data_IF_812996598469
#
_entry.id   IF_812996598469
#
_cell.length_a   1.000
_cell.length_b   1.000
_cell.length_c   1.000
_cell.angle_alpha   90.00
_cell.angle_beta   90.00
_cell.angle_gamma   90.00
#
_symmetry.space_group_name_H-M   'P 1'
#
loop_
_entity.id
_entity.type
_entity.pdbx_description
1 polymer ?
#
# COMPACT_ATOMS: atom_id res chain seq x y z
N UNK A 1 -8.35 -39.41 35.16
CA UNK A 1 -9.07 -39.31 34.02
C UNK A 1 -10.25 -38.01 33.50
N UNK A 2 -10.44 -37.32 34.51
CA UNK A 2 -11.64 -36.39 34.58
C UNK A 2 -11.00 -34.72 34.57
N UNK A 3 -9.37 -34.44 34.68
CA UNK A 3 -8.69 -33.31 34.14
C UNK A 3 -8.18 -33.77 32.64
N UNK A 4 -7.94 -35.04 32.27
CA UNK A 4 -7.94 -34.94 30.79
C UNK A 4 -8.70 -34.59 29.86
N UNK A 5 -10.19 -34.98 30.07
CA UNK A 5 -11.32 -34.41 29.82
C UNK A 5 -11.92 -33.45 29.91
N UNK A 6 -11.61 -32.37 30.67
CA UNK A 6 -11.57 -31.25 30.59
C UNK A 6 -10.33 -29.91 30.00
N UNK A 7 -9.54 -30.68 29.77
CA UNK A 7 -8.62 -30.11 28.72
C UNK A 7 -9.04 -30.09 27.90
N UNK A 8 -9.72 -31.06 26.90
CA UNK A 8 -10.03 -31.21 25.91
C UNK A 8 -11.07 -30.95 25.51
N UNK A 9 -12.27 -30.61 26.23
CA UNK A 9 -13.15 -29.92 26.16
C UNK A 9 -13.00 -28.44 26.16
N UNK A 10 -12.24 -27.64 26.99
CA UNK A 10 -11.32 -26.40 26.74
C UNK A 10 -10.80 -26.15 25.77
N UNK A 11 -10.17 -26.87 25.23
CA UNK A 11 -9.11 -27.16 23.73
C UNK A 11 -10.41 -26.72 22.44
N UNK A 12 -10.95 -27.75 22.65
CA UNK A 12 -12.42 -27.99 21.06
C UNK A 12 -13.40 -26.88 21.23
N UNK A 13 -13.00 -26.05 22.83
CA UNK A 13 -14.11 -24.87 23.13
C UNK A 13 -13.60 -23.37 22.45
N UNK A 14 -11.88 -23.50 22.70
CA UNK A 14 -11.16 -22.27 22.07
C UNK A 14 -11.19 -22.44 20.94
N UNK A 15 -10.62 -23.36 19.82
CA UNK A 15 -10.62 -23.98 18.55
C UNK A 15 -12.17 -23.46 18.22
N UNK A 16 -13.16 -23.93 18.82
CA UNK A 16 -14.47 -23.11 17.78
C UNK A 16 -15.09 -21.85 17.99
N UNK A 17 -14.00 -21.40 19.07
CA UNK A 17 -14.21 -20.05 19.45
C UNK A 17 -13.73 -18.82 18.30
N UNK A 18 -11.86 -19.24 18.38
CA UNK A 18 -11.11 -18.58 16.82
C UNK A 18 -11.75 -18.54 15.56
N UNK A 19 -12.81 -20.25 15.13
CA UNK A 19 -13.52 -20.08 13.79
C UNK A 19 -14.79 -19.41 14.05
N UNK A 20 -15.62 -18.97 15.08
CA UNK A 20 -16.46 -17.99 15.16
C UNK A 20 -15.86 -16.59 14.70
N UNK A 21 -14.76 -16.21 15.57
CA UNK A 21 -14.19 -15.15 15.24
C UNK A 21 -13.94 -14.62 13.92
N UNK A 22 -13.19 -15.16 13.19
CA UNK A 22 -12.92 -15.38 11.96
C UNK A 22 -13.86 -15.31 11.19
N UNK A 23 -14.97 -16.16 10.77
CA UNK A 23 -15.89 -15.89 10.16
C UNK A 23 -16.42 -15.01 10.69
N UNK A 24 -16.77 -14.24 11.51
CA UNK A 24 -17.49 -13.06 11.30
C UNK A 24 -16.35 -12.07 10.79
N UNK A 25 -15.31 -12.06 10.97
CA UNK A 25 -14.44 -10.93 10.98
C UNK A 25 -14.74 -11.30 8.91
N UNK A 26 -14.91 -12.12 8.45
CA UNK A 26 -14.94 -12.42 6.92
C UNK A 26 -15.89 -11.81 6.70
N UNK A 27 -17.25 -12.04 7.07
CA UNK A 27 -18.25 -11.85 6.86
C UNK A 27 -18.65 -10.38 6.56
N UNK A 28 -17.89 -9.32 7.82
CA UNK A 28 -17.94 -8.01 8.13
C UNK A 28 -17.15 -7.24 6.51
N UNK A 29 -15.84 -7.94 6.38
CA UNK A 29 -15.13 -7.22 5.04
C UNK A 29 -15.68 -7.43 4.13
N UNK A 30 -16.05 -8.60 3.44
CA UNK A 30 -16.96 -8.73 2.36
C UNK A 30 -18.00 -7.74 2.69
N UNK A 31 -18.94 -7.43 3.24
CA UNK A 31 -20.29 -6.69 3.49
C UNK A 31 -19.32 -5.10 3.44
N UNK A 32 -18.92 -4.77 4.00
CA UNK A 32 -17.81 -3.46 3.51
C UNK A 32 -17.55 -3.00 2.06
N UNK A 33 -16.82 -4.09 1.29
CA UNK A 33 -16.29 -4.33 0.02
C UNK A 33 -17.50 -4.01 -0.39
N UNK A 34 -18.50 -5.20 -0.44
CA UNK A 34 -19.84 -4.62 -1.44
C UNK A 34 -20.42 -3.16 -1.15
N UNK A 35 -20.21 -2.64 0.09
CA UNK A 35 -20.70 -0.89 0.27
C UNK A 35 -19.74 -0.12 -0.65
N UNK A 36 -18.96 -0.28 -0.50
CA UNK A 36 -17.76 0.40 -1.51
C UNK A 36 -18.02 0.76 -2.56
N UNK A 37 -18.55 -0.92 -3.28
CA UNK A 37 -18.25 -1.18 -4.77
C UNK A 37 -19.53 -0.76 -4.93
N UNK A 38 -20.48 -0.32 -4.38
CA UNK A 38 -22.37 0.51 -4.83
C UNK A 38 -22.08 1.55 -4.40
N UNK A 39 -21.19 1.83 -3.57
CA UNK A 39 -21.02 3.66 -3.72
C UNK A 39 -19.97 4.31 -4.70
N UNK A 40 -19.13 3.23 -5.42
CA UNK A 40 -18.53 3.62 -6.41
C UNK A 40 -19.37 3.40 -7.86
N UNK A 41 -20.66 3.29 -7.90
CA UNK A 41 -21.18 3.18 -8.86
C UNK A 41 -22.58 4.51 -8.88
N UNK A 42 -22.45 5.01 -7.34
CA UNK A 42 -23.33 6.34 -7.47
C UNK A 42 -22.73 7.78 -7.85
N UNK A 43 -23.31 8.25 -9.22
CA UNK A 43 -22.34 9.06 -9.88
C UNK A 43 -22.46 10.62 -9.23
N UNK A 44 -23.08 10.61 -8.24
CA UNK A 44 -22.48 11.93 -7.06
C UNK A 44 -21.57 11.83 -6.49
N UNK A 45 -20.55 10.61 -6.62
CA UNK A 45 -19.09 10.53 -5.76
C UNK A 45 -18.17 11.65 -6.81
N UNK A 46 -17.41 12.03 -6.12
CA UNK A 46 -16.60 13.00 -7.02
C UNK A 46 -15.12 12.20 -7.56
N UNK A 47 -14.24 12.86 -8.05
CA UNK A 47 -13.27 11.79 -8.20
C UNK A 47 -12.55 11.69 -6.82
N UNK A 48 -12.16 12.57 -6.28
CA UNK A 48 -11.42 12.82 -4.78
C UNK A 48 -11.99 11.31 -4.10
N UNK A 49 -13.07 11.09 -3.83
CA UNK A 49 -13.48 10.11 -3.01
C UNK A 49 -13.40 9.01 -4.00
N UNK A 50 -13.65 8.99 -5.05
CA UNK A 50 -13.42 7.99 -5.91
C UNK A 50 -11.90 7.47 -5.73
N UNK A 51 -10.78 8.37 -5.78
CA UNK A 51 -10.10 7.66 -5.66
C UNK A 51 -9.45 7.24 -4.28
N UNK A 52 -10.40 7.56 -3.21
CA UNK A 52 -9.81 7.36 -1.87
C UNK A 52 -10.67 6.00 -1.84
N UNK A 53 -11.94 5.20 -1.99
CA UNK A 53 -13.06 4.18 -2.55
C UNK A 53 -12.25 3.25 -3.24
N UNK A 54 -11.29 3.58 -4.02
CA UNK A 54 -10.17 2.21 -5.08
C UNK A 54 -8.87 2.03 -3.87
N UNK A 55 -8.26 3.07 -3.07
CA UNK A 55 -7.77 2.63 -1.98
C UNK A 55 -8.08 1.98 -1.18
N UNK A 56 -9.33 2.04 -0.63
CA UNK A 56 -9.97 0.97 0.24
C UNK A 56 -10.20 -0.42 0.03
N UNK A 57 -10.66 -0.48 -1.55
CA UNK A 57 -10.96 -1.41 -2.06
C UNK A 57 -9.83 -2.48 -2.28
N UNK A 58 -8.47 -2.01 -2.65
CA UNK A 58 -7.48 -1.83 -2.47
C UNK A 58 -6.98 -2.59 -1.18
N UNK A 59 -6.95 -2.17 -0.10
CA UNK A 59 -6.55 -2.81 1.19
C UNK A 59 -7.77 -3.84 1.66
N UNK A 60 -8.86 -3.94 1.18
CA UNK A 60 -9.96 -5.07 1.61
C UNK A 60 -9.85 -6.40 0.59
N UNK A 61 -9.03 -6.31 -0.39
CA UNK A 61 -8.68 -7.39 -1.73
C UNK A 61 -7.67 -8.22 -1.28
N UNK A 62 -7.73 -9.37 -1.88
CA UNK A 62 -6.76 -10.48 -1.39
C UNK A 62 -5.96 -11.10 -2.20
N UNK A 63 -6.97 -11.00 -3.68
CA UNK A 63 -6.69 -11.06 -4.82
C UNK A 63 -5.93 -10.18 -5.65
N UNK A 64 -4.41 -10.47 -5.96
CA UNK A 64 -3.66 -9.48 -6.54
C UNK A 64 -4.19 -8.96 -7.64
N UNK A 65 -4.70 -9.90 -8.60
CA UNK A 65 -5.53 -8.72 -9.79
C UNK A 65 -6.27 -7.95 -9.30
N UNK A 66 -7.03 -7.98 -8.30
CA UNK A 66 -8.64 -6.89 -7.87
C UNK A 66 -7.07 -5.70 -7.20
N UNK A 67 -6.40 -6.25 -6.80
CA UNK A 67 -5.37 -5.16 -6.00
C UNK A 67 -5.01 -4.20 -6.90
N UNK A 68 -3.92 -5.14 -8.03
CA UNK A 68 -3.74 -4.26 -9.35
C UNK A 68 -4.51 -3.52 -9.65
N UNK A 69 -5.97 -4.01 -9.96
CA UNK A 69 -6.87 -2.98 -11.04
C UNK A 69 -7.38 -1.55 -9.83
N UNK A 70 -7.34 -2.13 -8.65
CA UNK A 70 -7.45 -0.84 -7.79
C UNK A 70 -7.00 -0.05 -7.92
N UNK A 71 -5.49 -0.17 -7.54
CA UNK A 71 -4.97 0.74 -7.26
C UNK A 71 -4.31 1.54 -8.30
N UNK A 72 -4.26 0.82 -9.52
CA UNK A 72 -4.22 1.67 -11.38
C UNK A 72 -5.63 2.97 -10.93
N UNK A 73 -6.88 2.48 -10.49
CA UNK A 73 -8.14 3.20 -10.92
C UNK A 73 -7.55 4.47 -10.58
N UNK A 74 -6.68 4.35 -8.77
CA UNK A 74 -6.49 5.32 -8.14
C UNK A 74 -5.81 6.36 -8.93
N UNK A 75 -4.42 5.48 -9.08
CA UNK A 75 -3.31 6.18 -9.96
C UNK A 75 -4.10 7.16 -10.99
N UNK A 76 -4.70 6.46 -12.01
CA UNK A 76 -5.46 7.65 -13.15
C UNK A 76 -6.26 8.67 -12.57
N UNK A 77 -6.69 8.86 -11.54
CA UNK A 77 -8.02 9.45 -10.62
C UNK A 77 -7.20 10.53 -10.22
N UNK A 78 -5.70 10.37 -9.65
CA UNK A 78 -4.57 10.94 -8.89
C UNK A 78 -3.99 11.96 -9.10
N UNK A 79 -3.47 11.37 -11.39
CA UNK A 79 -3.09 12.07 -12.05
C UNK A 79 -4.08 12.99 -12.60
N UNK A 80 -5.09 12.79 -13.22
CA UNK A 80 -6.24 13.70 -13.43
C UNK A 80 -6.27 14.88 -12.57
N UNK A 81 -6.61 14.53 -10.92
CA UNK A 81 -6.72 15.56 -9.75
C UNK A 81 -5.18 16.42 -9.36
N UNK A 82 -3.75 15.90 -10.16
CA UNK A 82 -2.91 16.54 -10.24
C UNK A 82 -2.29 16.58 -8.84
N UNK A 83 -2.82 15.63 -7.87
CA UNK A 83 -2.49 15.21 -6.43
C UNK A 83 -1.19 14.34 -6.34
N UNK A 84 -0.33 14.96 -6.16
CA UNK A 84 1.47 14.60 -6.15
C UNK A 84 1.35 13.30 -5.40
N UNK A 85 1.03 13.27 -3.86
CA UNK A 85 1.17 12.58 -3.09
C UNK A 85 0.22 11.09 -3.43
N UNK A 86 -0.86 11.14 -3.73
CA UNK A 86 -1.26 9.84 -4.19
C UNK A 86 -0.93 9.60 -5.55
N UNK A 87 -0.34 10.00 -6.38
CA UNK A 87 0.60 9.77 -7.76
C UNK A 87 1.58 9.24 -7.03
N UNK A 88 2.56 9.53 -6.09
CA UNK A 88 3.85 9.07 -5.61
C UNK A 88 3.17 7.58 -4.87
N UNK A 89 2.29 7.29 -4.06
CA UNK A 89 1.69 6.29 -3.12
C UNK A 89 1.26 5.19 -4.01
N UNK A 90 0.39 5.64 -4.80
CA UNK A 90 0.05 4.87 -5.88
C UNK A 90 1.10 3.38 -6.63
N UNK A 91 2.41 4.28 -7.29
CA UNK A 91 3.42 4.42 -8.03
C UNK A 91 4.15 3.30 -7.01
N UNK A 92 4.48 3.93 -5.98
CA UNK A 92 5.21 2.93 -5.15
C UNK A 92 4.70 1.54 -5.04
N UNK A 93 3.25 1.17 -4.67
CA UNK A 93 2.53 0.11 -4.18
C UNK A 93 2.60 -0.60 -5.69
N UNK A 94 1.84 0.00 -6.90
CA UNK A 94 2.42 -0.67 -8.18
C UNK A 94 3.83 -0.85 -8.93
N UNK A 95 4.70 -0.33 -8.33
CA UNK A 95 6.01 -0.24 -8.91
C UNK A 95 6.43 -2.21 -7.83
N UNK A 96 6.14 -1.89 -6.85
CA UNK A 96 6.42 -3.05 -5.51
C UNK A 96 5.41 -3.99 -6.34
N UNK A 97 4.44 -3.95 -6.77
CA UNK A 97 3.40 -5.19 -6.84
C UNK A 97 3.92 -5.85 -8.24
N UNK A 98 4.76 -5.08 -9.17
CA UNK A 98 5.73 -5.55 -10.60
C UNK A 98 7.04 -5.97 -10.84
N UNK A 99 7.67 -5.47 -9.31
CA UNK A 99 8.99 -5.95 -9.72
C UNK A 99 9.36 -6.90 -10.14
N UNK A 100 8.89 -7.95 -10.35
CA UNK A 100 9.26 -9.19 -11.00
C UNK A 100 8.61 -9.10 -12.36
N UNK A 101 8.51 -8.18 -13.04
CA UNK A 101 7.46 -7.85 -14.40
C UNK A 101 8.35 -6.53 -14.92
N UNK A 102 9.53 -6.96 -15.59
CA UNK A 102 10.69 -5.74 -15.77
C UNK A 102 9.10 -4.99 -16.79
N UNK A 103 8.62 -5.30 -17.64
CA UNK A 103 7.94 -4.26 -18.98
C UNK A 103 7.39 -3.50 -17.96
N UNK A 104 6.23 -3.95 -16.99
CA UNK A 104 5.09 -3.62 -16.38
C UNK A 104 6.02 -2.32 -15.15
N UNK A 105 6.61 -3.19 -14.60
CA UNK A 105 7.67 -2.10 -13.84
C UNK A 105 8.28 -0.52 -14.69
N UNK A 106 8.77 -1.03 -15.62
CA UNK A 106 9.32 0.26 -16.32
C UNK A 106 8.07 1.18 -16.46
N UNK A 107 7.34 0.46 -17.15
CA UNK A 107 5.86 1.37 -17.58
C UNK A 107 5.47 2.45 -16.36
N UNK A 108 5.38 1.97 -15.14
CA UNK A 108 5.05 3.11 -13.73
C UNK A 108 6.22 3.38 -13.69
N UNK A 109 7.35 3.32 -13.71
CA UNK A 109 8.40 4.55 -13.19
C UNK A 109 8.32 5.26 -14.29
N UNK A 110 8.02 5.15 -15.85
CA UNK A 110 7.99 6.38 -16.46
C UNK A 110 7.31 7.19 -16.25
N UNK A 111 5.59 6.70 -15.93
CA UNK A 111 4.51 7.47 -15.29
C UNK A 111 5.03 8.71 -14.06
N UNK A 112 5.62 7.76 -13.35
CA UNK A 112 6.47 9.00 -12.62
C UNK A 112 6.57 9.75 -12.64
N UNK A 113 8.17 9.39 -13.54
CA UNK A 113 9.34 10.76 -14.30
C UNK A 113 8.40 11.75 -15.02
N UNK A 114 7.34 11.58 -15.95
CA UNK A 114 6.09 12.42 -16.85
C UNK A 114 5.10 13.41 -15.69
N UNK A 115 4.74 12.19 -14.86
CA UNK A 115 2.99 13.00 -14.11
C UNK A 115 3.83 13.78 -12.36
N UNK A 116 5.10 13.57 -11.74
CA UNK A 116 5.27 14.18 -10.65
C UNK A 116 6.28 15.27 -10.67
N UNK A 117 6.26 16.25 -10.39
CA UNK A 117 6.66 17.47 -10.56
C UNK A 117 7.40 18.22 -9.24
N UNK A 118 8.39 19.14 -9.01
CA UNK A 118 9.03 19.70 -8.27
C UNK A 118 9.81 18.98 -7.21
N UNK A 119 9.86 19.04 -6.40
CA UNK A 119 10.22 18.27 -5.22
C UNK A 119 9.56 16.70 -5.17
N UNK A 120 8.61 16.54 -5.66
CA UNK A 120 7.95 15.11 -5.54
C UNK A 120 8.37 14.68 -6.82
N UNK A 121 8.85 14.98 -7.96
CA UNK A 121 9.73 14.33 -8.88
C UNK A 121 11.11 14.35 -8.42
N UNK A 122 11.93 15.04 -7.78
CA UNK A 122 13.20 14.39 -7.22
C UNK A 122 13.18 13.61 -5.99
N UNK A 123 12.34 13.58 -5.20
CA UNK A 123 12.02 12.40 -4.29
C UNK A 123 11.78 11.50 -4.66
N UNK A 124 11.28 11.49 -6.07
CA UNK A 124 10.69 9.99 -6.72
C UNK A 124 12.02 9.52 -7.36
N UNK A 125 12.54 10.45 -8.23
CA UNK A 125 14.18 10.02 -9.25
C UNK A 125 14.82 9.44 -7.79
N UNK A 126 15.17 9.98 -6.88
CA UNK A 126 15.94 9.40 -5.99
C UNK A 126 15.03 8.03 -5.26
N UNK A 127 13.97 7.99 -4.86
CA UNK A 127 13.47 7.21 -4.62
C UNK A 127 13.68 5.76 -5.58
N UNK A 128 13.62 5.69 -6.96
CA UNK A 128 13.88 5.06 -8.50
C UNK A 128 15.55 4.36 -7.95
N UNK A 129 16.66 4.75 -7.50
CA UNK A 129 17.61 4.69 -7.10
C UNK A 129 17.61 3.97 -6.49
N UNK A 130 17.40 3.55 -5.07
CA UNK A 130 16.87 2.91 -3.83
C UNK A 130 15.94 2.14 -4.02
N UNK A 131 15.24 1.75 -5.44
CA UNK A 131 13.86 0.87 -5.41
C UNK A 131 14.24 -1.01 -5.21
N UNK A 132 15.48 -0.83 -5.83
CA UNK A 132 16.03 -2.00 -5.59
C UNK A 132 16.83 -3.01 -4.83
N UNK A 133 16.91 -1.63 -3.63
CA UNK A 133 17.82 -2.17 -2.50
C UNK A 133 16.06 -2.07 -1.47
N UNK A 134 15.32 -1.32 -1.42
CA UNK A 134 13.68 -1.66 -0.73
C UNK A 134 13.05 -2.78 -1.21
N UNK A 135 13.37 -3.53 -2.38
CA UNK A 135 12.73 -4.57 -2.86
C UNK A 135 13.14 -5.74 -2.19
N UNK A 136 14.72 -5.70 -1.84
CA UNK A 136 15.92 -6.74 -1.53
C UNK A 136 15.36 -6.53 0.05
N UNK A 137 14.73 -5.63 0.91
CA UNK A 137 14.47 -5.33 1.95
C UNK A 137 13.06 -6.50 2.27
N UNK A 138 11.83 -5.78 1.86
CA UNK A 138 10.73 -7.04 1.61
C UNK A 138 11.05 -8.46 1.63
N UNK A 139 12.46 -8.90 1.35
CA UNK A 139 12.54 -10.35 1.02
C UNK A 139 13.63 -10.73 1.75
N UNK A 140 14.17 -10.02 2.94
CA UNK A 140 15.67 -10.04 3.58
C UNK A 140 15.17 -10.44 4.91
N UNK A 141 15.17 -11.66 6.02
CA UNK A 141 14.96 -11.84 7.07
C UNK A 141 15.96 -11.04 7.85
N UNK A 142 16.45 -10.16 7.67
CA UNK A 142 17.84 -9.46 8.04
C UNK A 142 17.83 -7.79 7.63
N UNK A 143 17.44 -6.93 8.79
CA UNK A 143 16.75 -5.38 8.44
C UNK A 143 18.24 -4.93 8.66
N UNK A 144 19.20 -5.07 9.01
CA UNK A 144 20.42 -3.99 9.48
C UNK A 144 21.43 -3.83 7.74
N UNK A 145 21.44 -4.44 7.08
CA UNK A 145 22.32 -4.34 5.75
C UNK A 145 21.33 -3.39 4.95
N UNK A 146 20.00 -3.26 4.92
CA UNK A 146 18.96 -2.59 4.54
C UNK A 146 19.06 -1.05 5.07
N UNK A 147 18.72 -0.86 6.46
CA UNK A 147 18.79 0.39 7.39
C UNK A 147 20.45 1.13 6.65
N UNK A 148 21.19 0.80 6.44
CA UNK A 148 22.29 1.61 5.37
C UNK A 148 22.09 2.33 4.32
N UNK A 149 21.39 1.48 3.39
CA UNK A 149 21.33 2.26 2.48
C UNK A 149 20.41 3.27 2.92
N UNK A 150 19.04 2.29 3.09
CA UNK A 150 18.03 3.78 3.42
C UNK A 150 18.85 5.17 4.31
N UNK A 151 19.22 4.90 5.38
CA UNK A 151 20.07 5.88 5.56
C UNK A 151 20.84 7.19 4.68
N UNK A 152 21.63 6.42 4.05
CA UNK A 152 21.74 7.02 3.10
C UNK A 152 21.03 7.82 1.52
N UNK A 153 20.17 7.26 1.81
CA UNK A 153 19.00 7.71 0.93
C UNK A 153 18.40 9.02 1.72
N UNK A 154 17.70 8.34 3.09
CA UNK A 154 17.74 9.74 4.21
C UNK A 154 18.80 11.18 4.00
N UNK A 155 19.83 10.79 3.48
CA UNK A 155 20.93 11.61 3.72
C UNK A 155 20.88 12.55 2.22
N UNK A 156 20.02 12.20 1.63
CA UNK A 156 19.82 12.74 -0.10
C UNK A 156 18.79 13.99 0.41
N UNK A 157 18.32 14.60 1.40
CA UNK A 157 17.85 15.73 1.63
C UNK A 157 17.30 16.29 0.27
N UNK A 158 15.86 16.18 0.00
CA UNK A 158 14.80 16.87 -0.74
C UNK A 158 14.78 18.30 0.02
N UNK A 159 14.85 19.33 -0.43
CA UNK A 159 15.17 20.43 0.43
C UNK A 159 13.63 20.60 -0.08
N UNK A 160 12.51 20.23 0.89
CA UNK A 160 10.92 20.40 1.31
C UNK A 160 11.12 22.00 1.67
N UNK A 161 10.83 23.03 0.98
CA UNK A 161 10.47 24.41 1.33
C UNK A 161 9.15 24.36 2.38
N UNK A 162 8.38 23.50 2.36
CA UNK A 162 7.07 23.22 3.27
C UNK A 162 7.61 22.11 5.04
N UNK A 163 7.42 22.59 5.94
CA UNK A 163 7.17 21.42 6.85
C UNK A 163 6.29 20.68 6.57
N UNK A 164 4.99 21.02 6.19
CA UNK A 164 3.86 19.93 6.24
C UNK A 164 4.17 18.95 5.28
N UNK A 165 4.86 19.67 4.11
CA UNK A 165 5.88 18.13 3.11
C UNK A 165 6.39 17.82 3.89
N UNK A 166 7.17 17.71 4.77
CA UNK A 166 8.58 17.03 5.52
C UNK A 166 8.08 16.35 6.17
N UNK A 167 6.82 16.36 6.54
CA UNK A 167 5.95 15.28 7.74
C UNK A 167 5.63 14.43 7.09
N UNK A 168 4.72 14.94 5.81
CA UNK A 168 4.26 13.79 5.01
C UNK A 168 5.47 12.64 4.36
N UNK A 169 6.46 13.22 4.02
CA UNK A 169 7.31 12.24 3.48
C UNK A 169 8.15 11.63 4.40
N UNK A 170 8.29 11.98 5.54
CA UNK A 170 8.56 10.98 6.86
C UNK A 170 7.70 10.22 6.92
N UNK A 171 6.23 10.23 6.96
CA UNK A 171 5.09 8.81 6.99
C UNK A 171 5.36 8.25 5.86
N UNK A 172 5.71 8.46 4.25
CA UNK A 172 5.67 7.82 3.38
C UNK A 172 7.31 6.62 3.69
N UNK A 173 7.91 7.47 4.05
CA UNK A 173 9.10 7.01 4.21
C UNK A 173 8.89 5.92 5.35
N UNK A 174 8.39 6.15 6.55
CA UNK A 174 8.39 5.05 7.50
C UNK A 174 7.21 3.87 7.28
N UNK A 175 6.02 3.64 6.46
CA UNK A 175 5.38 3.25 6.18
C UNK A 175 5.93 2.75 4.60
N UNK A 176 6.68 2.62 4.41
CA UNK A 176 7.41 2.25 3.07
C UNK A 176 8.71 1.05 4.30
N UNK A 177 8.93 1.29 5.25
CA UNK A 177 9.60 0.28 6.23
C UNK A 177 9.39 -0.69 7.20
N UNK A 178 8.02 -0.63 7.20
CA UNK A 178 6.96 -1.48 7.88
C UNK A 178 6.98 -2.49 7.01
#
# INVERSE_FOLDING_TARGET
MINYLIKIITTLWFIFFCLQVSVAQEIDVNQTRKHLLQTLQDNSVDKQQRMELYIDLYDLSDDVTSKRTYINESLQLAIQLKNQIYIFETLDILCRSYKDEPDSLRYYQQIGEECLEGAYKDFYMAWLKAFPSVCKMDEAEKPDEANEEISRYKRHKVNLSDKSQEVQWEMILCSAME
#
